data_IF_733205633222
#
_entry.id   IF_733205633222
#
_cell.length_a   1.000
_cell.length_b   1.000
_cell.length_c   1.000
_cell.angle_alpha   90.00
_cell.angle_beta   90.00
_cell.angle_gamma   90.00
#
_symmetry.space_group_name_H-M   'P 1'
#
loop_
_entity.id
_entity.type
_entity.pdbx_description
1 polymer ?
#
# COMPACT_ATOMS: atom_id res chain seq x y z
N UNK A 1 -3.07 -12.21 13.47
CA UNK A 1 -3.32 -12.19 11.97
C UNK A 1 -2.41 -11.58 11.04
N UNK A 2 -2.08 -11.59 9.79
CA UNK A 2 -1.57 -10.71 9.30
C UNK A 2 -2.18 -10.50 8.10
N UNK A 3 -2.28 -9.23 7.49
CA UNK A 3 -2.63 -8.40 6.44
C UNK A 3 -2.28 -7.71 5.65
N UNK A 4 -2.75 -8.64 4.03
CA UNK A 4 -1.43 -8.08 2.96
C UNK A 4 -2.25 -7.40 2.06
N UNK A 5 -2.04 -6.23 1.25
CA UNK A 5 -2.32 -5.78 0.34
C UNK A 5 -1.09 -5.04 -0.76
N UNK A 6 -1.71 -5.36 -1.90
CA UNK A 6 -0.69 -4.89 -2.94
C UNK A 6 -1.31 -4.05 -3.97
N UNK A 7 -0.14 -2.51 -3.81
CA UNK A 7 -0.56 -1.14 -4.50
C UNK A 7 0.03 -1.56 -5.90
N UNK A 8 -0.82 -1.09 -6.66
CA UNK A 8 -0.27 -0.92 -8.20
C UNK A 8 -1.69 -0.13 -9.12
N UNK A 9 -1.37 0.12 -10.49
CA UNK A 9 -2.10 0.84 -11.27
C UNK A 9 -3.50 -0.36 -11.12
N UNK A 10 -4.40 0.05 -10.88
CA UNK A 10 -6.05 0.02 -11.24
C UNK A 10 -6.63 0.70 -11.74
N UNK A 11 -7.51 0.09 -12.70
CA UNK A 11 -8.86 1.04 -13.24
C UNK A 11 -9.16 1.67 -11.69
N UNK A 12 -9.49 2.81 -11.78
CA UNK A 12 -10.54 3.84 -11.50
C UNK A 12 -11.93 3.03 -11.41
N UNK A 13 -12.64 2.72 -12.02
CA UNK A 13 -14.37 1.87 -12.53
C UNK A 13 -14.01 0.77 -11.37
N UNK A 14 -12.63 -0.40 -11.16
CA UNK A 14 -13.34 -1.66 -10.48
C UNK A 14 -12.44 -1.14 -9.37
N UNK A 15 -13.86 -2.34 -8.60
CA UNK A 15 -14.60 -2.22 -7.57
C UNK A 15 -13.99 -3.99 -6.85
N UNK A 16 -13.97 -4.77 -7.93
CA UNK A 16 -13.55 -5.88 -7.66
C UNK A 16 -12.11 -6.51 -8.69
N UNK A 17 -11.26 -7.39 -8.19
CA UNK A 17 -10.74 -8.02 -9.60
C UNK A 17 -11.35 -8.08 -10.74
N UNK A 18 -12.41 -8.76 -10.86
CA UNK A 18 -12.99 -9.41 -11.73
C UNK A 18 -13.72 -8.09 -12.80
N UNK A 19 -13.74 -7.22 -12.43
CA UNK A 19 -14.16 -5.54 -12.99
C UNK A 19 -12.99 -4.92 -13.80
N UNK A 20 -12.02 -5.07 -13.58
CA UNK A 20 -10.47 -4.70 -14.42
C UNK A 20 -10.90 -5.73 -16.19
N UNK A 21 -11.35 -4.61 -16.94
CA UNK A 21 -11.04 -5.28 -18.83
C UNK A 21 -9.65 -6.53 -18.58
N UNK A 22 -10.12 -7.08 -19.37
CA UNK A 22 -8.83 -8.16 -20.05
C UNK A 22 -7.77 -7.69 -20.88
N UNK A 23 -8.11 -6.55 -21.34
CA UNK A 23 -6.84 -6.05 -21.93
C UNK A 23 -6.21 -4.71 -21.36
N UNK A 24 -6.41 -4.36 -19.99
CA UNK A 24 -6.06 -3.63 -19.16
C UNK A 24 -4.59 -3.63 -19.12
N UNK A 25 -3.78 -2.73 -19.13
CA UNK A 25 -2.03 -2.83 -19.41
C UNK A 25 -1.60 -2.10 -18.20
N UNK A 26 -1.43 -2.14 -17.10
CA UNK A 26 -1.08 -1.26 -15.81
C UNK A 26 0.05 -0.75 -15.97
N UNK A 27 0.09 0.48 -16.02
CA UNK A 27 1.86 1.50 -15.80
C UNK A 27 1.72 1.07 -14.47
N UNK A 28 3.23 1.54 -14.44
CA UNK A 28 4.25 1.49 -13.20
C UNK A 28 3.52 2.85 -12.52
N UNK A 29 3.44 2.89 -10.99
CA UNK A 29 3.30 3.94 -9.72
C UNK A 29 3.85 5.34 -10.53
N UNK A 30 5.32 5.26 -10.55
CA UNK A 30 6.10 5.85 -11.09
C UNK A 30 6.71 6.99 -9.69
N UNK A 31 6.01 6.35 -8.27
CA UNK A 31 6.34 6.94 -7.10
C UNK A 31 8.21 7.12 -7.02
N UNK A 32 8.22 8.25 -6.35
CA UNK A 32 9.90 7.95 -5.69
C UNK A 32 9.82 7.37 -3.92
N UNK A 33 11.16 6.33 -3.69
CA UNK A 33 10.95 5.69 -2.64
C UNK A 33 10.39 7.18 -1.04
N UNK A 34 10.75 7.95 -0.80
CA UNK A 34 10.46 9.28 -0.74
C UNK A 34 9.21 9.62 -0.11
N UNK A 35 7.98 9.40 -1.13
CA UNK A 35 7.25 10.34 -1.94
C UNK A 35 6.54 8.89 -0.58
N UNK A 36 6.16 7.80 -0.60
CA UNK A 36 5.77 6.39 -0.11
C UNK A 36 5.72 6.50 0.95
N UNK A 37 7.57 6.86 2.22
CA UNK A 37 7.92 7.44 3.19
C UNK A 37 6.84 8.52 3.93
N UNK A 38 6.75 9.52 3.06
CA UNK A 38 6.56 10.71 3.47
C UNK A 38 5.16 10.89 3.82
N UNK A 39 4.03 10.02 3.18
CA UNK A 39 2.60 9.52 2.97
C UNK A 39 2.70 8.55 4.44
N UNK A 40 3.31 7.78 4.81
CA UNK A 40 3.32 6.82 5.51
C UNK A 40 3.53 7.57 7.03
N UNK A 41 4.18 8.41 6.90
CA UNK A 41 4.91 9.49 8.47
C UNK A 41 3.25 10.78 8.58
N UNK A 42 2.59 10.94 7.25
CA UNK A 42 2.10 11.78 7.14
C UNK A 42 0.70 11.27 8.33
N UNK A 43 0.49 9.75 7.70
CA UNK A 43 -0.88 8.99 7.86
C UNK A 43 -0.26 9.01 9.66
N UNK A 44 1.18 8.69 10.47
CA UNK A 44 1.00 9.06 11.58
C UNK A 44 2.08 7.93 11.64
N UNK A 45 2.45 7.47 13.53
CA UNK A 45 3.36 6.25 13.60
C UNK A 45 4.90 6.81 13.38
N UNK A 46 5.57 5.69 13.49
CA UNK A 46 7.09 5.81 13.62
C UNK A 46 7.85 4.96 12.11
N UNK A 47 8.11 5.65 10.82
CA UNK A 47 8.78 5.01 10.04
C UNK A 47 10.47 4.64 9.95
N UNK A 48 10.65 3.45 9.83
CA UNK A 48 12.12 3.57 9.83
C UNK A 48 12.37 3.27 8.26
N UNK A 49 13.06 3.89 7.56
CA UNK A 49 13.73 3.85 6.30
C UNK A 49 14.86 3.67 6.21
N UNK A 50 15.41 3.14 6.90
CA UNK A 50 17.38 2.68 6.69
C UNK A 50 17.41 2.24 5.39
N UNK A 51 16.68 1.13 5.02
CA UNK A 51 16.79 0.86 3.63
C UNK A 51 15.23 1.31 2.71
N UNK A 52 15.63 1.62 2.06
CA UNK A 52 14.46 2.85 1.33
C UNK A 52 13.75 1.96 0.59
N UNK A 53 14.15 0.57 0.06
CA UNK A 53 13.08 -0.16 -0.75
C UNK A 53 12.25 -0.91 0.33
N UNK A 54 12.84 -1.09 1.66
CA UNK A 54 12.15 -1.99 2.70
C UNK A 54 12.23 -1.12 3.60
N UNK A 55 10.94 -0.73 4.43
CA UNK A 55 10.69 0.29 5.15
C UNK A 55 10.17 -0.26 6.10
N UNK A 56 10.04 -0.06 7.65
CA UNK A 56 9.09 -0.70 8.69
C UNK A 56 8.20 0.76 9.25
N UNK A 57 6.91 0.55 9.72
CA UNK A 57 6.02 1.29 9.85
C UNK A 57 5.22 1.14 11.06
N UNK A 58 5.46 1.76 12.21
CA UNK A 58 4.70 0.97 13.56
C UNK A 58 4.22 2.05 14.01
N UNK A 59 2.94 1.95 14.95
CA UNK A 59 1.98 2.48 15.25
C UNK A 59 1.69 1.78 16.47
N UNK A 60 -0.27 2.99 16.72
CA UNK A 60 -0.82 2.10 17.84
C UNK A 60 -1.78 0.77 17.11
N UNK A 61 -1.12 -0.56 17.67
CA UNK A 61 -1.44 -1.56 17.69
C UNK A 61 -1.11 -2.15 15.82
N UNK A 62 -0.63 -1.51 15.04
CA UNK A 62 0.23 -2.02 14.01
C UNK A 62 1.53 -1.90 13.65
N UNK A 63 2.15 -2.72 13.16
CA UNK A 63 3.56 -3.19 12.44
C UNK A 63 3.47 -3.58 10.91
N UNK A 64 3.80 -2.61 10.14
CA UNK A 64 3.57 -2.79 8.97
C UNK A 64 5.20 -2.56 8.47
N UNK A 65 5.39 -3.78 6.92
CA UNK A 65 6.33 -3.82 6.29
C UNK A 65 5.87 -3.27 5.23
N UNK A 66 6.74 -2.09 4.45
CA UNK A 66 6.27 -1.51 3.30
C UNK A 66 7.92 -2.70 1.97
N UNK A 67 7.08 -3.19 0.82
CA UNK A 67 8.49 -3.53 -0.07
C UNK A 67 8.14 -2.93 -0.87
N UNK A 68 9.12 -1.85 -0.93
CA UNK A 68 8.55 -0.66 -2.45
C UNK A 68 9.59 -1.41 -3.10
N UNK A 69 10.75 -1.86 -3.53
CA UNK A 69 11.14 -2.29 -4.66
C UNK A 69 12.61 -1.41 -5.40
N UNK A 70 11.91 -0.91 -6.73
CA UNK A 70 13.40 -0.26 -7.08
C UNK A 70 12.95 1.03 -7.34
N UNK A 71 13.40 2.35 -7.44
CA UNK A 71 12.93 3.39 -7.85
C UNK A 71 12.84 3.99 -9.39
N UNK A 72 11.97 4.18 -9.79
CA UNK A 72 10.51 4.51 -9.59
C UNK A 72 9.70 3.20 -9.01
N UNK A 73 9.21 3.44 -8.18
CA UNK A 73 8.72 2.19 -7.06
C UNK A 73 7.03 2.13 -8.45
N UNK A 74 7.38 0.99 -9.23
CA UNK A 74 5.91 0.32 -10.51
C UNK A 74 4.99 -0.08 -9.37
N UNK A 75 5.29 -0.83 -8.46
CA UNK A 75 3.51 -1.05 -7.58
C UNK A 75 5.31 -1.57 -5.99
N UNK A 76 4.65 -1.89 -5.09
CA UNK A 76 4.81 -2.42 -3.73
C UNK A 76 3.26 -2.93 -3.23
N UNK A 77 3.83 -3.75 -2.12
CA UNK A 77 3.32 -4.76 -1.02
C UNK A 77 3.31 -4.39 0.29
N UNK A 78 2.53 -3.72 1.27
CA UNK A 78 2.31 -3.56 2.92
C UNK A 78 1.81 -5.09 3.17
N UNK A 79 2.68 -5.50 3.92
CA UNK A 79 2.09 -6.57 4.60
C UNK A 79 2.47 -6.09 6.52
N UNK A 80 0.93 -6.02 7.03
CA UNK A 80 0.40 -5.85 8.06
C UNK A 80 0.43 -6.79 9.35
N UNK A 81 0.95 -6.39 10.13
CA UNK A 81 0.84 -7.39 11.75
C UNK A 81 0.11 -6.40 12.89
N UNK A 82 -1.01 -7.10 13.47
CA UNK A 82 -1.27 -6.73 14.59
C UNK A 82 -2.68 -6.67 14.70
N UNK A 83 -3.47 -5.98 15.04
CA UNK A 83 -5.00 -5.07 15.04
C UNK A 83 -5.32 -4.96 14.04
N UNK A 84 -6.57 -5.55 13.63
CA UNK A 84 -7.20 -5.49 12.14
C UNK A 84 -7.51 -4.28 11.41
N UNK A 85 -8.28 -3.40 12.74
CA UNK A 85 -8.51 -2.00 12.50
C UNK A 85 -7.44 -1.16 12.31
N UNK A 86 -6.59 -1.42 12.91
CA UNK A 86 -5.39 -0.91 12.83
C UNK A 86 -4.55 -1.13 11.77
N UNK A 87 -4.24 -2.06 11.07
CA UNK A 87 -4.05 -2.08 10.30
C UNK A 87 -4.53 -1.72 8.54
N UNK A 88 -5.86 -2.18 8.82
CA UNK A 88 -6.54 -1.81 7.87
C UNK A 88 -6.69 -0.47 7.55
N UNK A 89 -6.99 0.49 8.46
CA UNK A 89 -7.03 2.05 8.99
C UNK A 89 -5.67 2.38 8.59
N UNK A 90 -4.62 2.46 8.80
CA UNK A 90 -3.08 2.47 8.21
C UNK A 90 -2.73 2.47 7.08
N UNK A 91 -3.13 1.46 6.33
CA UNK A 91 -2.89 1.19 5.13
C UNK A 91 -3.86 1.55 4.01
N UNK A 92 -4.92 2.21 4.58
CA UNK A 92 -6.17 3.20 3.55
C UNK A 92 -5.60 4.81 3.68
N UNK A 93 -4.93 4.70 5.07
CA UNK A 93 -5.20 6.10 5.31
C UNK A 93 -3.43 6.73 4.10
N UNK A 94 -2.36 5.37 3.43
CA UNK A 94 -1.71 5.59 2.81
C UNK A 94 -1.82 5.41 1.34
N UNK A 95 -2.77 4.45 1.28
CA UNK A 95 -3.17 4.40 -0.42
C UNK A 95 -3.87 5.87 -0.74
N UNK A 96 -4.90 6.73 0.20
CA UNK A 96 -5.69 7.86 -0.21
C UNK A 96 -4.85 8.63 -0.10
N UNK A 97 -3.72 8.81 0.87
CA UNK A 97 -2.69 9.86 1.21
C UNK A 97 -1.94 10.17 -0.58
N UNK A 98 -1.71 8.69 -1.10
CA UNK A 98 -0.62 8.37 -2.25
C UNK A 98 -1.45 8.82 -3.40
N UNK A 99 -2.98 8.39 -3.29
CA UNK A 99 -3.93 8.58 -4.75
C UNK A 99 -3.76 7.34 -5.35
N UNK A 100 -3.57 6.01 -4.54
CA UNK A 100 -2.83 5.07 -5.84
C UNK A 100 -4.29 4.19 -5.03
N UNK A 101 -4.26 2.91 -5.80
CA UNK A 101 -5.22 2.00 -5.69
C UNK A 101 -4.44 0.68 -5.37
N UNK A 102 -4.95 0.05 -4.46
CA UNK A 102 -4.80 -1.51 -4.42
C UNK A 102 -5.36 -2.92 -3.91
N UNK A 103 -4.97 -3.87 -4.40
CA UNK A 103 -6.12 -5.46 -3.77
C UNK A 103 -5.91 -5.26 -2.02
N UNK A 104 -6.69 -5.75 -1.77
CA UNK A 104 -7.12 -6.66 -0.10
C UNK A 104 -6.93 -8.00 -0.41
N UNK A 105 -5.61 -8.55 -0.11
CA UNK A 105 -6.35 -10.25 -0.13
C UNK A 105 -7.11 -10.69 0.54
N UNK A 106 -7.02 -10.71 2.14
CA UNK A 106 -8.12 -11.21 3.05
C UNK A 106 -9.97 -11.07 2.44
N UNK A 107 -10.49 -10.04 2.00
CA UNK A 107 -11.82 -9.86 1.40
C UNK A 107 -11.87 -10.14 0.00
N UNK A 108 -10.68 -9.68 -0.86
CA UNK A 108 -10.83 -9.43 -2.30
C UNK A 108 -11.17 -8.00 -3.23
N UNK A 109 -11.43 -7.18 -2.14
CA UNK A 109 -11.60 -5.95 -2.59
C UNK A 109 -10.52 -4.76 -3.38
N UNK A 110 -10.61 -4.27 -4.00
CA UNK A 110 -10.03 -2.81 -4.09
C UNK A 110 -10.52 -1.81 -3.41
N UNK A 111 -9.34 -1.09 -3.03
CA UNK A 111 -9.58 0.15 -2.07
C UNK A 111 -8.88 1.43 -2.70
N UNK A 112 -8.87 2.41 -2.11
CA UNK A 112 -8.26 3.64 -2.70
C UNK A 112 -8.92 4.10 -4.10
#
# INVERSE_FOLDING_TARGET
MSWDVYVQDIPRDASTPGDIPDDFQPVGLGLAHEDVIAAARQVGGTVDASDPAWATWQGAGYDIELNLGDEPVDSFAIHCRGDADACRGAAQGLIEALGVRAFVVEDGDIIG
#
